data_IF_316832783526
#
_entry.id   IF_316832783526
#
_cell.length_a   1.000
_cell.length_b   1.000
_cell.length_c   1.000
_cell.angle_alpha   90.00
_cell.angle_beta   90.00
_cell.angle_gamma   90.00
#
_symmetry.space_group_name_H-M   'P 1'
#
loop_
_entity.id
_entity.type
_entity.pdbx_description
1 polymer ?
#
# COMPACT_ATOMS: atom_id res chain seq x y z
N UNK A 1 18.17 12.41 0.30
CA UNK A 1 16.86 11.97 0.70
C UNK A 1 15.81 11.60 -0.59
N UNK A 2 15.32 12.39 -1.07
CA UNK A 2 15.03 12.55 -2.47
C UNK A 2 15.65 11.56 -3.62
N UNK A 3 17.08 11.65 -4.16
CA UNK A 3 17.50 10.84 -4.91
C UNK A 3 17.75 9.14 -4.37
N UNK A 4 18.10 9.41 -3.17
CA UNK A 4 17.63 7.74 -2.28
C UNK A 4 16.52 7.05 -2.71
N UNK A 5 15.22 8.03 -2.30
CA UNK A 5 14.06 7.52 -2.52
C UNK A 5 13.09 7.04 -3.72
N UNK A 6 13.78 8.08 -5.06
CA UNK A 6 13.89 7.92 -5.97
C UNK A 6 14.50 6.74 -6.76
N UNK A 7 15.77 6.47 -6.05
CA UNK A 7 16.66 4.91 -6.27
C UNK A 7 16.12 3.71 -6.37
N UNK A 8 15.48 3.97 -4.53
CA UNK A 8 14.63 2.56 -4.14
C UNK A 8 13.90 2.95 -5.01
N UNK A 9 12.46 3.33 -5.36
CA UNK A 9 11.40 3.64 -6.39
C UNK A 9 11.60 3.08 -7.63
N UNK A 10 12.63 3.22 -8.26
CA UNK A 10 13.31 2.52 -9.15
C UNK A 10 13.72 1.58 -9.33
N UNK A 11 14.33 1.04 -8.34
CA UNK A 11 15.20 -0.90 -8.18
C UNK A 11 14.15 -1.34 -7.62
N UNK A 12 13.15 -1.23 -6.80
CA UNK A 12 12.47 -2.24 -6.30
C UNK A 12 10.61 -1.93 -6.99
N UNK A 13 10.64 -2.48 -7.40
CA UNK A 13 8.76 -2.34 -8.57
C UNK A 13 8.03 -2.70 -7.95
N UNK A 14 8.26 -3.69 -6.88
CA UNK A 14 7.10 -3.67 -5.82
C UNK A 14 7.26 -3.11 -4.68
N UNK A 15 7.08 -1.86 -4.93
CA UNK A 15 7.24 -0.44 -3.57
C UNK A 15 5.50 0.53 -4.18
N UNK A 16 5.17 0.63 -2.96
CA UNK A 16 4.01 1.85 -3.34
C UNK A 16 4.63 2.94 -2.70
N UNK A 17 5.39 2.84 -1.95
CA UNK A 17 6.23 4.08 -1.38
C UNK A 17 7.51 3.65 -0.53
N UNK A 18 8.56 4.74 -0.28
CA UNK A 18 9.37 4.43 0.13
C UNK A 18 9.75 5.60 1.90
N UNK A 19 10.02 4.94 3.11
CA UNK A 19 10.45 5.64 3.89
C UNK A 19 11.93 5.58 4.49
N UNK A 20 12.06 7.09 4.60
CA UNK A 20 13.59 7.25 4.86
C UNK A 20 13.52 8.06 6.32
N UNK A 21 14.56 8.23 6.61
CA UNK A 21 14.94 9.30 8.34
C UNK A 21 16.38 9.71 8.49
N UNK A 22 16.18 10.85 8.72
CA UNK A 22 16.81 12.13 9.40
C UNK A 22 17.21 11.90 9.83
N UNK A 23 18.58 11.56 10.73
CA UNK A 23 19.20 11.47 12.05
C UNK A 23 20.15 12.04 12.21
N UNK A 24 20.10 12.84 13.18
CA UNK A 24 21.55 14.01 13.53
C UNK A 24 21.52 13.42 15.46
N UNK A 25 22.67 14.45 15.66
CA UNK A 25 22.59 14.08 17.06
C UNK A 25 21.68 14.84 17.79
N UNK A 26 20.54 16.31 17.51
CA UNK A 26 19.75 15.87 18.46
C UNK A 26 18.20 15.85 17.74
N UNK A 27 17.98 16.02 16.64
CA UNK A 27 17.14 15.85 15.94
C UNK A 27 16.62 14.56 15.06
N UNK A 28 15.73 14.27 14.72
CA UNK A 28 15.33 12.47 14.42
C UNK A 28 13.73 13.42 13.28
N UNK A 29 13.84 13.29 12.00
CA UNK A 29 12.69 13.39 10.85
C UNK A 29 12.25 12.07 10.40
N UNK A 30 11.20 11.60 10.30
CA UNK A 30 10.32 10.93 8.87
C UNK A 30 10.24 11.69 7.86
N UNK A 31 10.38 10.99 6.64
CA UNK A 31 9.56 11.20 4.90
C UNK A 31 9.42 9.65 4.74
N UNK A 32 8.28 9.89 4.41
CA UNK A 32 7.19 9.05 3.27
C UNK A 32 7.49 9.66 2.08
N UNK A 33 7.78 8.49 0.53
CA UNK A 33 8.29 9.08 -0.54
C UNK A 33 7.39 8.11 -1.48
N UNK A 34 5.92 8.58 -2.22
CA UNK A 34 5.55 7.88 -3.11
C UNK A 34 5.26 8.76 -4.31
N UNK A 35 4.70 8.33 -5.21
CA UNK A 35 4.68 8.87 -6.66
C UNK A 35 3.54 10.37 -6.73
N UNK A 36 2.92 10.71 -5.71
CA UNK A 36 2.51 11.85 -4.90
C UNK A 36 3.56 12.85 -4.74
N UNK A 37 4.30 12.20 -3.87
CA UNK A 37 5.42 13.23 -3.57
C UNK A 37 6.27 13.10 -2.21
N UNK A 38 6.27 14.07 -1.22
CA UNK A 38 7.02 13.91 -0.26
C UNK A 38 6.27 14.21 0.99
N UNK A 39 5.66 13.35 1.90
CA UNK A 39 5.34 13.53 3.84
C UNK A 39 6.50 13.28 4.45
N UNK A 40 6.22 14.35 5.38
CA UNK A 40 7.36 14.65 6.67
C UNK A 40 6.91 14.79 8.18
N UNK A 41 7.13 14.24 8.98
CA UNK A 41 7.18 14.47 10.62
C UNK A 41 7.37 16.01 10.50
N UNK A 42 6.75 16.73 11.63
CA UNK A 42 7.80 17.70 12.55
C UNK A 42 9.03 16.83 12.63
N UNK A 43 10.03 18.01 13.54
CA UNK A 43 11.08 17.49 13.65
C UNK A 43 11.11 17.08 15.25
N UNK A 44 11.66 16.48 15.38
CA UNK A 44 11.25 15.56 16.59
C UNK A 44 12.63 15.74 17.59
N UNK A 45 12.73 16.82 18.76
CA UNK A 45 13.84 16.66 19.32
C UNK A 45 14.11 15.31 20.25
N UNK A 46 15.55 14.89 20.17
CA UNK A 46 15.72 13.66 20.74
C UNK A 46 15.72 13.76 22.21
N UNK A 47 16.55 14.85 22.66
CA UNK A 47 16.82 15.28 23.97
C UNK A 47 15.50 15.93 24.56
N UNK A 48 14.52 16.51 23.82
CA UNK A 48 12.92 17.05 24.87
C UNK A 48 12.88 15.86 24.84
N UNK A 49 12.35 14.54 23.71
CA UNK A 49 11.34 13.79 23.94
C UNK A 49 12.07 12.21 23.79
N UNK A 50 13.06 11.86 24.26
CA UNK A 50 13.66 10.32 23.94
C UNK A 50 13.04 9.17 23.87
N UNK A 51 11.49 9.16 24.64
CA UNK A 51 10.43 8.17 24.35
C UNK A 51 9.77 7.91 23.15
N UNK A 52 9.48 9.52 22.48
CA UNK A 52 8.85 9.16 21.11
C UNK A 52 10.16 9.58 20.24
N UNK A 53 11.33 9.55 20.23
CA UNK A 53 12.07 8.65 19.56
C UNK A 53 12.51 7.49 19.76
N UNK A 54 12.26 6.80 20.60
CA UNK A 54 13.35 5.60 20.31
C UNK A 54 11.43 5.02 20.14
N UNK A 55 10.06 5.13 20.51
CA UNK A 55 8.94 5.04 19.93
C UNK A 55 9.20 4.46 18.31
N UNK A 56 9.51 5.66 18.11
CA UNK A 56 9.65 6.20 16.22
C UNK A 56 10.71 4.84 15.69
N UNK A 57 11.83 4.93 16.20
CA UNK A 57 12.55 3.57 15.77
C UNK A 57 12.21 2.18 16.22
N UNK A 58 11.71 1.84 17.01
CA UNK A 58 11.47 0.69 17.57
C UNK A 58 9.85 0.29 16.22
N UNK A 59 8.86 1.48 16.28
CA UNK A 59 7.93 1.31 15.36
C UNK A 59 8.48 0.94 13.87
N UNK A 60 9.61 1.70 13.21
CA UNK A 60 10.12 1.35 11.79
C UNK A 60 10.45 -0.23 12.42
N UNK A 61 11.40 -0.63 13.28
CA UNK A 61 11.69 -1.74 12.86
C UNK A 61 10.72 -3.01 13.01
N UNK A 62 9.92 -2.79 13.85
CA UNK A 62 8.39 -3.38 13.49
C UNK A 62 7.19 -3.70 12.68
N UNK A 63 7.67 -2.73 11.59
CA UNK A 63 6.73 -2.80 10.70
C UNK A 63 6.71 -4.08 9.66
N UNK A 64 5.60 -4.09 9.41
CA UNK A 64 5.47 -5.02 8.59
C UNK A 64 5.65 -4.62 6.93
N UNK A 65 5.71 -5.63 5.92
CA UNK A 65 5.96 -5.47 5.00
C UNK A 65 5.24 -4.72 3.94
N UNK A 66 3.96 -4.37 3.87
CA UNK A 66 2.99 -3.27 3.62
C UNK A 66 3.16 -2.04 4.47
N UNK A 67 3.48 -1.84 5.72
CA UNK A 67 3.62 -0.67 6.23
C UNK A 67 4.84 -0.31 5.92
N UNK A 68 5.69 -1.03 5.53
CA UNK A 68 7.39 -0.59 4.84
C UNK A 68 7.09 0.33 3.37
N UNK A 69 5.92 -0.20 2.68
CA UNK A 69 5.21 0.02 1.68
C UNK A 69 6.12 -0.70 0.42
N UNK A 70 5.97 -1.80 0.95
CA UNK A 70 6.06 -3.00 -0.34
C UNK A 70 4.46 -3.71 -0.81
N UNK A 71 4.05 -3.66 -1.77
CA UNK A 71 3.16 -4.30 -2.34
C UNK A 71 2.31 -5.69 -2.50
N UNK A 72 1.95 -6.07 -1.39
CA UNK A 72 1.29 -7.37 -1.10
C UNK A 72 1.17 -8.47 -1.98
N UNK A 73 0.05 -7.45 -3.42
CA UNK A 73 -0.23 -7.80 -4.47
C UNK A 73 0.82 -9.13 -4.94
N UNK A 74 2.43 -8.50 -4.86
CA UNK A 74 3.44 -9.51 -5.49
C UNK A 74 3.71 -10.48 -4.47
N UNK A 75 4.09 -11.46 -5.29
CA UNK A 75 4.14 -13.01 -4.02
C UNK A 75 6.06 -12.81 -3.80
N UNK A 76 6.81 -11.91 -3.76
CA UNK A 76 8.21 -11.51 -3.22
C UNK A 76 7.99 -10.21 -3.41
N UNK A 77 6.84 -9.62 -2.33
CA UNK A 77 7.03 -8.50 -2.02
C UNK A 77 8.28 -8.42 -0.96
N UNK A 78 8.99 -7.26 -1.07
CA UNK A 78 10.30 -7.15 -0.13
C UNK A 78 11.60 -7.92 -0.65
N UNK A 79 11.44 -9.12 -1.54
CA UNK A 79 12.38 -10.08 -2.02
C UNK A 79 13.04 -9.70 -3.50
N UNK A 80 12.31 -8.51 -3.89
CA UNK A 80 12.88 -8.16 -5.35
C UNK A 80 14.14 -8.63 -5.78
N UNK A 81 14.99 -7.78 -5.04
CA UNK A 81 16.40 -7.43 -5.15
C UNK A 81 16.88 -8.40 -4.75
N UNK A 82 16.87 -10.02 -3.86
CA UNK A 82 16.80 -11.06 -3.88
C UNK A 82 17.84 -11.88 -5.00
N UNK A 83 19.01 -12.24 -4.65
CA UNK A 83 19.70 -12.73 -5.84
C UNK A 83 19.45 -14.18 -6.14
N UNK A 84 18.42 -14.75 -5.43
CA UNK A 84 17.44 -16.02 -5.73
C UNK A 84 16.69 -15.73 -6.70
N UNK A 85 17.04 -16.18 -8.02
CA UNK A 85 15.64 -15.80 -9.08
C UNK A 85 14.45 -16.37 -8.67
N UNK A 86 13.43 -15.68 -8.38
CA UNK A 86 11.98 -15.81 -7.50
C UNK A 86 11.68 -15.61 -8.77
N UNK A 87 10.71 -16.52 -8.91
CA UNK A 87 9.38 -16.22 -10.19
C UNK A 87 8.51 -15.16 -9.24
N UNK A 88 7.79 -14.41 -9.91
CA UNK A 88 7.11 -12.87 -9.44
C UNK A 88 5.62 -13.32 -10.24
N UNK A 89 5.17 -13.43 -8.91
CA UNK A 89 3.68 -13.43 -9.00
C UNK A 89 2.75 -12.49 -8.86
N UNK A 90 1.72 -11.96 -9.58
CA UNK A 90 0.63 -10.50 -9.04
C UNK A 90 -0.25 -11.01 -9.50
N UNK A 91 -0.98 -11.12 -8.00
CA UNK A 91 -2.89 -10.64 -8.15
C UNK A 91 -3.29 -9.92 -8.37
N UNK A 92 -4.35 -9.48 -9.10
CA UNK A 92 -5.19 -8.35 -9.45
C UNK A 92 -6.66 -8.76 -8.78
N UNK A 93 -7.09 -8.28 -7.86
CA UNK A 93 -8.80 -8.16 -7.63
C UNK A 93 -9.56 -7.58 -8.55
N UNK A 94 -10.65 -7.62 -8.83
CA UNK A 94 -11.66 -7.60 -9.38
C UNK A 94 -12.30 -6.36 -8.88
N UNK A 95 -12.35 -5.04 -9.40
CA UNK A 95 -12.89 -3.39 -8.86
C UNK A 95 -13.94 -3.31 -9.99
N UNK A 96 -14.92 -2.56 -9.39
CA UNK A 96 -15.71 -1.64 -10.06
C UNK A 96 -14.87 -0.88 -11.11
N UNK A 97 -15.75 -0.76 -12.38
CA UNK A 97 -14.70 0.48 -12.98
C UNK A 97 -16.01 1.93 -12.65
N UNK A 98 -14.63 2.74 -12.27
CA UNK A 98 -15.34 4.30 -11.64
C UNK A 98 -15.51 5.41 -13.10
N UNK A 99 -17.07 6.10 -13.24
CA UNK A 99 -17.00 6.98 -13.97
C UNK A 99 -17.14 7.74 -13.14
N UNK A 100 -16.34 9.12 -14.09
CA UNK A 100 -16.53 10.11 -13.44
C UNK A 100 -15.92 11.08 -14.80
N UNK A 101 -17.36 11.88 -14.85
CA UNK A 101 -17.19 13.29 -15.78
C UNK A 101 -17.81 14.27 -14.78
N UNK A 102 -18.38 14.28 -13.35
CA UNK A 102 -18.55 15.19 -13.11
C UNK A 102 -18.46 15.30 -11.64
N UNK A 103 -17.85 14.04 -10.87
CA UNK A 103 -18.00 14.29 -9.31
C UNK A 103 -16.56 13.92 -8.79
N UNK A 104 -16.64 14.80 -7.35
CA UNK A 104 -15.18 14.80 -6.75
C UNK A 104 -15.45 13.41 -5.83
N UNK A 105 -14.26 12.50 -5.57
CA UNK A 105 -14.11 11.62 -5.14
C UNK A 105 -14.82 11.21 -3.86
N UNK A 106 -15.19 10.87 -3.09
CA UNK A 106 -15.82 10.39 -1.96
C UNK A 106 -15.10 9.78 -1.00
N UNK A 107 -14.04 9.44 -0.04
CA UNK A 107 -13.22 8.91 0.83
C UNK A 107 -13.99 7.86 1.38
N UNK A 108 -14.68 7.47 1.11
CA UNK A 108 -15.63 5.73 1.93
C UNK A 108 -15.73 4.86 0.93
N UNK A 109 -15.32 4.91 -0.84
CA UNK A 109 -15.69 3.99 -1.41
C UNK A 109 -15.05 2.29 -1.79
N UNK A 110 -14.66 2.09 -0.75
CA UNK A 110 -14.00 0.82 -0.36
C UNK A 110 -14.25 -0.34 -1.14
N UNK A 111 -13.91 -0.82 -2.18
CA UNK A 111 -14.92 -2.53 -3.22
C UNK A 111 -14.59 -3.36 -1.96
N UNK A 112 -16.16 -4.22 -2.25
CA UNK A 112 -16.62 -4.95 -1.46
C UNK A 112 -15.55 -6.06 -2.02
N UNK A 113 -14.96 -7.07 -1.05
CA UNK A 113 -14.17 -8.14 -0.48
C UNK A 113 -14.70 -9.62 -1.46
N UNK A 114 -15.51 -9.36 -2.73
CA UNK A 114 -15.84 -10.28 -3.05
C UNK A 114 -15.50 -10.66 -4.54
N UNK A 115 -14.75 -10.46 -5.01
CA UNK A 115 -13.88 -9.62 -6.76
C UNK A 115 -13.44 -10.93 -6.71
N UNK A 116 -13.51 -11.43 -8.17
CA UNK A 116 -12.86 -12.64 -8.47
C UNK A 116 -11.27 -11.86 -8.67
N UNK A 117 -10.20 -12.95 -8.56
CA UNK A 117 -9.37 -12.42 -8.83
C UNK A 117 -8.57 -13.39 -10.06
N UNK A 118 -7.08 -12.80 -10.97
CA UNK A 118 -6.58 -12.99 -11.47
C UNK A 118 -4.96 -13.31 -10.68
N UNK A 119 -4.34 -14.88 -11.06
CA UNK A 119 -2.96 -14.72 -10.78
C UNK A 119 -1.84 -14.76 -12.15
N UNK A 120 -1.42 -13.66 -11.76
CA UNK A 120 -0.27 -14.04 -13.80
C UNK A 120 1.16 -13.91 -13.18
N UNK A 121 1.97 -14.63 -13.81
CA UNK A 121 2.99 -15.12 -13.51
C UNK A 121 3.61 -13.51 -14.64
N UNK A 122 4.37 -13.08 -13.94
CA UNK A 122 5.11 -11.89 -14.51
C UNK A 122 6.44 -11.80 -14.81
N UNK A 123 6.93 -11.21 -16.26
CA UNK A 123 8.01 -11.49 -17.04
C UNK A 123 8.89 -9.91 -16.07
N UNK A 124 9.27 -10.27 -15.40
CA UNK A 124 10.12 -8.92 -14.49
C UNK A 124 11.28 -8.24 -15.35
N UNK A 125 12.31 -9.39 -15.89
CA UNK A 125 13.37 -9.43 -16.93
C UNK A 125 13.03 -8.22 -18.52
N UNK A 126 12.04 -7.88 -18.78
CA UNK A 126 11.44 -7.55 -19.91
C UNK A 126 10.33 -6.64 -19.96
N UNK A 127 10.33 -5.61 -18.74
CA UNK A 127 9.27 -4.71 -18.72
C UNK A 127 9.10 -3.75 -20.25
N UNK A 128 7.89 -3.89 -20.61
CA UNK A 128 7.22 -3.71 -22.23
C UNK A 128 7.47 -1.99 -22.10
N UNK A 129 7.36 -1.55 -21.38
CA UNK A 129 7.10 0.32 -20.85
C UNK A 129 7.56 0.95 -19.36
N UNK A 130 8.03 1.56 -19.14
CA UNK A 130 7.79 2.41 -18.48
C UNK A 130 8.47 3.86 -17.98
N UNK A 131 7.16 4.38 -17.79
CA UNK A 131 6.96 6.06 -17.70
C UNK A 131 7.11 6.38 -16.24
N UNK A 132 8.12 6.65 -15.81
CA UNK A 132 8.50 7.44 -14.54
C UNK A 132 8.78 8.43 -14.92
N UNK A 133 7.35 9.44 -14.43
CA UNK A 133 7.01 10.81 -14.18
C UNK A 133 8.37 11.78 -13.32
N UNK A 134 9.23 12.41 -14.31
CA UNK A 134 10.45 13.05 -14.23
C UNK A 134 9.23 14.26 -12.90
N UNK A 135 8.28 14.77 -13.43
CA UNK A 135 7.18 15.68 -12.69
C UNK A 135 6.29 15.09 -12.32
N UNK A 136 6.09 14.83 -10.64
CA UNK A 136 5.37 14.33 -10.03
C UNK A 136 4.22 14.18 -10.39
N UNK A 137 3.35 12.74 -9.91
CA UNK A 137 1.84 12.43 -10.38
C UNK A 137 1.68 11.74 -11.26
N UNK A 138 2.30 11.10 -12.00
CA UNK A 138 2.06 10.01 -13.16
C UNK A 138 3.63 8.79 -12.77
N UNK A 139 3.43 7.86 -12.53
CA UNK A 139 4.20 6.73 -12.82
C UNK A 139 3.64 5.52 -13.11
N UNK A 140 3.99 5.19 -14.11
CA UNK A 140 3.14 3.69 -15.28
C UNK A 140 3.88 3.19 -15.50
N UNK A 141 3.82 1.46 -15.23
CA UNK A 141 4.42 0.59 -15.34
C UNK A 141 3.66 -0.12 -16.24
N UNK A 142 4.75 -1.24 -17.29
CA UNK A 142 3.46 -2.30 -17.94
C UNK A 142 4.88 -3.51 -18.54
N UNK A 143 3.96 -4.35 -18.12
CA UNK A 143 4.16 -5.59 -18.47
C UNK A 143 3.78 -6.62 -19.10
N UNK A 144 4.57 -7.62 -19.59
CA UNK A 144 3.65 -8.82 -19.93
C UNK A 144 3.49 -10.10 -18.67
N UNK A 145 2.59 -10.92 -18.52
CA UNK A 145 2.30 -11.42 -17.54
C UNK A 145 1.65 -13.07 -18.47
N UNK A 146 1.84 -14.11 -17.76
CA UNK A 146 0.59 -15.10 -18.09
C UNK A 146 -0.01 -15.80 -17.05
N UNK A 147 -1.23 -16.02 -17.68
CA UNK A 147 -2.29 -15.93 -16.28
C UNK A 147 -2.18 -17.36 -15.84
N UNK A 148 -2.30 -17.32 -14.28
CA UNK A 148 -2.29 -18.83 -14.00
C UNK A 148 -3.40 -19.69 -13.68
N UNK A 149 -3.41 -20.75 -14.51
CA UNK A 149 -5.43 -21.26 -14.98
C UNK A 149 -5.32 -21.82 -13.21
N UNK A 150 -4.17 -22.62 -12.80
CA UNK A 150 -4.30 -23.83 -11.96
C UNK A 150 -3.09 -23.63 -10.76
N UNK A 151 -3.08 -22.85 -9.59
CA UNK A 151 -1.32 -22.82 -8.90
C UNK A 151 -1.61 -24.44 -8.62
N UNK A 152 -1.55 -25.33 -8.46
CA UNK A 152 -1.25 -26.56 -8.51
C UNK A 152 -0.71 -27.45 -9.39
N UNK A 153 -0.81 -27.10 -10.12
CA UNK A 153 -0.51 -27.79 -11.81
C UNK A 153 0.49 -27.05 -12.41
N UNK A 154 0.21 -25.85 -12.18
CA UNK A 154 1.31 -24.61 -12.70
C UNK A 154 1.04 -24.69 -13.94
N UNK A 155 -1.11 -24.68 -14.68
CA UNK A 155 -1.51 -24.69 -15.64
C UNK A 155 -1.23 -22.88 -16.24
N UNK A 156 -0.62 -22.95 -17.07
CA UNK A 156 -0.71 -21.18 -17.77
C UNK A 156 -1.83 -21.21 -18.49
N UNK A 157 -2.28 -19.98 -18.63
CA UNK A 157 -3.40 -19.29 -19.93
C UNK A 157 -2.31 -18.57 -20.75
N UNK A 158 -3.42 -17.74 -21.70
CA UNK A 158 -3.27 -16.42 -22.55
C UNK A 158 -2.11 -16.11 -21.93
N UNK A 159 -1.07 -15.21 -22.53
CA UNK A 159 -0.40 -13.81 -22.18
C UNK A 159 -1.38 -13.09 -22.03
N UNK A 160 -0.99 -11.57 -21.18
CA UNK A 160 -2.13 -10.81 -20.59
C UNK A 160 -0.70 -9.45 -20.66
N UNK A 161 -1.01 -8.32 -20.91
CA UNK A 161 -0.38 -7.19 -20.64
C UNK A 161 -1.26 -6.13 -19.14
N UNK A 162 -0.35 -5.83 -18.46
CA UNK A 162 -0.78 -5.66 -16.90
C UNK A 162 0.07 -3.94 -17.43
N UNK A 163 -1.01 -3.00 -17.29
CA UNK A 163 -0.66 -1.62 -16.78
C UNK A 163 -1.10 -1.10 -15.10
N UNK A 164 0.21 -1.01 -14.93
CA UNK A 164 -0.46 -0.27 -13.12
C UNK A 164 -0.14 0.99 -13.26
N UNK A 165 -0.74 1.94 -13.01
CA UNK A 165 -0.84 3.46 -12.94
C UNK A 165 -0.98 3.96 -12.12
N UNK A 166 0.14 4.91 -11.16
CA UNK A 166 -0.30 5.70 -10.30
C UNK A 166 -0.93 7.24 -11.22
N UNK A 167 -2.37 7.43 -10.35
CA UNK A 167 -3.12 8.24 -11.05
C UNK A 167 -3.35 9.36 -9.67
N UNK A 168 -3.90 10.64 -10.17
CA UNK A 168 -4.72 11.53 -8.78
C UNK A 168 -5.55 11.44 -8.97
N UNK A 169 -6.35 11.30 -7.66
CA UNK A 169 -7.58 10.50 -7.57
C UNK A 169 -8.98 11.18 -8.44
N UNK A 170 -8.60 12.56 -8.72
CA UNK A 170 -9.48 13.17 -9.51
C UNK A 170 -9.81 12.97 -10.82
N UNK A 171 -8.58 12.08 -11.41
CA UNK A 171 -8.67 11.69 -12.76
C UNK A 171 -9.72 10.68 -13.12
N UNK A 172 -10.48 10.59 -13.91
CA UNK A 172 -11.11 9.43 -14.77
C UNK A 172 -10.36 8.28 -14.44
N UNK A 173 -11.14 6.69 -13.97
CA UNK A 173 -10.08 5.91 -14.42
C UNK A 173 -9.83 5.20 -15.99
N UNK A 174 -8.47 5.04 -16.33
CA UNK A 174 -8.56 4.29 -17.66
C UNK A 174 -9.11 3.49 -18.35
N UNK A 175 -9.58 2.40 -17.12
CA UNK A 175 -10.76 1.47 -17.17
C UNK A 175 -11.65 1.98 -17.75
N UNK A 176 -12.20 3.09 -17.59
CA UNK A 176 -13.63 3.80 -17.94
C UNK A 176 -13.19 3.65 -19.95
N UNK A 177 -12.07 4.56 -19.99
CA UNK A 177 -11.76 4.63 -21.59
C UNK A 177 -12.07 3.03 -22.28
N UNK A 178 -11.49 2.43 -21.66
CA UNK A 178 -11.66 1.00 -22.32
C UNK A 178 -13.16 0.19 -22.23
N UNK A 179 -14.00 0.85 -21.41
CA UNK A 179 -14.99 0.06 -21.46
C UNK A 179 -16.15 0.86 -22.33
N UNK A 180 -15.66 2.07 -22.92
CA UNK A 180 -16.17 3.05 -23.85
C UNK A 180 -15.76 2.57 -25.44
N UNK A 181 -14.51 1.82 -25.58
CA UNK A 181 -13.70 1.32 -27.02
C UNK A 181 -14.05 0.21 -26.78
N UNK A 182 -14.69 -0.86 -26.05
CA UNK A 182 -14.54 -2.21 -25.72
C UNK A 182 -15.06 -2.70 -27.24
N UNK A 183 -16.03 -1.86 -28.04
CA UNK A 183 -16.74 -2.66 -29.38
C UNK A 183 -15.65 -2.23 -30.53
N UNK A 184 -14.60 -1.48 -30.47
CA UNK A 184 -13.71 -1.03 -31.26
C UNK A 184 -12.42 -2.30 -31.93
N UNK A 185 -12.67 -3.06 -32.86
CA UNK A 185 -11.52 -4.62 -32.75
C UNK A 185 -10.27 -4.02 -33.20
N UNK A 186 -9.96 -2.69 -32.91
CA UNK A 186 -8.57 -1.90 -32.83
C UNK A 186 -7.98 -1.76 -32.20
N UNK A 187 -8.75 -1.49 -30.84
CA UNK A 187 -8.42 -1.12 -29.35
C UNK A 187 -8.21 -2.09 -28.69
N UNK A 188 -7.69 -2.32 -27.77
CA UNK A 188 -7.07 -3.32 -26.90
C UNK A 188 -8.57 -3.46 -26.05
N UNK A 189 -8.73 -4.46 -25.76
CA UNK A 189 -10.05 -4.51 -24.54
C UNK A 189 -9.24 -5.00 -23.19
N UNK A 190 -10.20 -4.33 -22.33
CA UNK A 190 -9.70 -4.67 -21.03
C UNK A 190 -10.13 -5.86 -20.49
N UNK A 191 -9.80 -7.15 -20.09
CA UNK A 191 -10.11 -8.28 -19.21
C UNK A 191 -10.13 -8.06 -17.88
N UNK A 192 -9.50 -7.01 -17.37
CA UNK A 192 -9.30 -7.27 -15.38
C UNK A 192 -8.82 -6.07 -15.08
N UNK A 193 -9.38 -4.95 -13.92
CA UNK A 193 -9.03 -4.36 -13.83
C UNK A 193 -9.11 -4.17 -12.09
N UNK A 194 -8.24 -3.55 -11.59
CA UNK A 194 -8.20 -3.48 -10.15
C UNK A 194 -7.93 -1.93 -9.45
N UNK A 195 -8.47 -1.37 -8.66
CA UNK A 195 -8.38 -0.14 -8.13
C UNK A 195 -8.53 -0.37 -6.61
N UNK A 196 -6.46 0.40 -6.65
CA UNK A 196 -6.06 0.14 -4.90
C UNK A 196 -5.78 1.83 -4.77
N UNK A 197 -4.76 1.57 -3.67
CA UNK A 197 -5.06 2.86 -2.88
C UNK A 197 -4.60 4.64 -3.76
N UNK A 198 -5.44 5.23 -3.75
CA UNK A 198 -5.59 6.58 -4.09
C UNK A 198 -4.83 7.54 -3.76
N UNK A 199 -4.32 8.71 -4.14
CA UNK A 199 -3.79 9.44 -3.39
C UNK A 199 -3.91 10.52 -2.44
N UNK A 200 -5.45 10.53 -2.46
CA UNK A 200 -6.27 11.07 -1.33
C UNK A 200 -6.10 10.28 0.22
N UNK A 201 -6.25 9.15 -0.37
CA UNK A 201 -5.86 8.14 1.21
C UNK A 201 -4.29 8.32 1.38
N UNK A 202 -3.62 8.14 -0.03
CA UNK A 202 -2.02 8.74 0.70
C UNK A 202 -1.94 9.98 1.63
N UNK A 203 -2.86 11.21 1.26
CA UNK A 203 -2.72 12.37 1.85
C UNK A 203 -3.82 12.24 2.95
N UNK A 204 -4.71 11.59 3.59
CA UNK A 204 -5.43 11.48 4.65
C UNK A 204 -4.99 11.00 5.62
N UNK A 205 -3.97 9.39 5.07
CA UNK A 205 -3.40 8.46 5.96
C UNK A 205 -2.23 9.00 7.19
N UNK A 206 -2.51 10.25 6.77
CA UNK A 206 -1.01 11.12 7.58
C UNK A 206 -1.39 12.51 8.16
N UNK A 207 -2.60 12.57 9.07
CA UNK A 207 -2.79 13.12 9.79
C UNK A 207 -1.46 13.90 10.73
N UNK A 208 -1.28 15.17 11.12
CA UNK A 208 0.07 15.49 11.60
C UNK A 208 0.08 14.62 13.26
N UNK A 209 -0.99 13.76 13.82
CA UNK A 209 -0.85 12.87 14.64
C UNK A 209 -0.49 10.99 14.05
N UNK A 210 -0.31 11.06 13.08
CA UNK A 210 -0.47 10.01 12.54
C UNK A 210 0.57 9.05 12.08
N UNK A 211 1.65 9.73 11.85
CA UNK A 211 2.77 9.11 11.94
C UNK A 211 3.52 9.06 13.78
N UNK A 212 2.79 9.16 14.64
CA UNK A 212 2.56 8.82 15.45
C UNK A 212 1.52 7.80 16.10
N UNK A 213 0.73 7.66 15.28
CA UNK A 213 -0.63 6.94 15.38
C UNK A 213 -0.36 5.70 15.48
N UNK A 214 0.16 5.04 14.47
CA UNK A 214 0.90 4.10 14.27
C UNK A 214 1.54 3.36 15.19
N UNK A 215 2.07 4.15 16.30
CA UNK A 215 2.92 3.63 17.48
C UNK A 215 1.60 3.92 18.57
N UNK A 216 0.90 4.21 18.45
CA UNK A 216 -0.37 4.11 20.09
C UNK A 216 -1.22 2.72 19.53
N UNK A 217 -1.19 2.33 18.50
CA UNK A 217 -2.17 0.65 18.36
C UNK A 217 -2.08 -0.30 19.04
N UNK A 218 -1.90 -0.30 20.52
CA UNK A 218 -2.46 -0.85 21.55
C UNK A 218 -2.89 -0.51 22.64
N UNK A 219 -4.10 0.80 22.47
CA UNK A 219 -5.05 0.89 23.04
C UNK A 219 -6.81 0.29 22.45
N UNK A 220 -6.86 -0.76 23.11
CA UNK A 220 -8.34 -1.20 22.66
C UNK A 220 -9.39 0.00 22.79
N UNK A 221 -9.91 0.02 22.25
CA UNK A 221 -11.18 0.81 22.04
C UNK A 221 -12.23 0.32 23.04
N UNK A 222 -12.31 1.08 24.03
CA UNK A 222 -13.25 0.74 24.88
C UNK A 222 -14.20 0.04 24.14
N UNK A 223 -15.11 -1.18 23.98
CA UNK A 223 -16.32 -1.43 23.74
C UNK A 223 -17.20 -0.90 24.55
N UNK A 224 -18.12 0.38 23.90
CA UNK A 224 -19.16 0.62 24.57
C UNK A 224 -20.42 -0.40 25.06
N UNK A 225 -20.82 -0.59 26.03
CA UNK A 225 -22.08 -1.26 26.52
C UNK A 225 -21.86 -2.83 26.80
N UNK A 226 -22.43 -2.90 27.99
CA UNK A 226 -22.83 -3.93 28.55
C UNK A 226 -21.56 -5.19 29.06
N UNK A 227 -21.09 -5.22 30.12
CA UNK A 227 -20.93 -5.85 30.98
C UNK A 227 -19.95 -5.61 32.44
N UNK A 228 -19.98 -4.46 33.07
CA UNK A 228 -18.92 -3.70 33.91
C UNK A 228 -19.26 -3.92 34.57
N UNK A 229 -20.46 -4.72 35.45
CA UNK A 229 -21.18 -4.41 36.91
C UNK A 229 -20.64 -6.46 37.38
N UNK A 230 -20.32 -7.20 36.18
CA UNK A 230 -20.04 -8.67 36.85
C UNK A 230 -18.28 -8.63 37.47
N UNK A 231 -17.27 -8.29 36.72
CA UNK A 231 -16.04 -8.61 37.06
C UNK A 231 -15.99 -8.26 38.59
N UNK A 232 -16.15 -6.78 39.28
CA UNK A 232 -15.74 -6.33 40.36
C UNK A 232 -15.91 -7.14 41.41
N UNK A 233 -17.47 -7.67 41.26
CA UNK A 233 -17.95 -8.31 42.23
C UNK A 233 -17.04 -9.99 42.83
N UNK A 234 -15.96 -10.63 41.58
CA UNK A 234 -15.57 -11.86 41.57
C UNK A 234 -13.97 -11.39 42.33
N UNK A 235 -13.11 -10.01 42.14
CA UNK A 235 -12.22 -10.01 42.67
C UNK A 235 -12.02 -9.39 44.39
N UNK A 236 -13.01 -9.21 44.49
CA UNK A 236 -13.61 -8.55 46.22
C UNK A 236 -13.78 -10.24 47.13
N UNK A 237 -13.98 -11.34 46.67
CA UNK A 237 -14.42 -12.84 47.13
C UNK A 237 -13.06 -13.37 47.46
N UNK A 238 -11.36 -12.77 46.54
CA UNK A 238 -10.46 -13.38 46.35
C UNK A 238 -9.62 -13.24 47.32
N UNK A 239 -9.47 -12.36 48.28
CA UNK A 239 -8.55 -11.86 48.92
C UNK A 239 -8.43 -11.53 50.57
N UNK A 240 -9.57 -12.07 51.20
CA UNK A 240 -10.03 -11.63 52.24
C UNK A 240 -9.64 -13.84 52.86
N UNK A 241 -9.38 -14.34 52.18
CA UNK A 241 -8.86 -16.04 52.46
C UNK A 241 -7.65 -16.44 52.46
N UNK A 242 -6.76 -15.63 52.74
CA UNK A 242 -5.07 -15.80 53.22
C UNK A 242 -4.85 -14.37 54.29
N UNK A 243 -5.10 -15.06 55.58
CA UNK A 243 -5.00 -14.74 56.76
C UNK A 243 -5.37 -15.27 58.13
#
# INVERSE_FOLDING_TARGET
MACYSRAMLMKQFDRKFAKAVSLSATQCRLFRWDASGCHTTEIIDIHGDPILFIRCIARLAMMTPAELGYDEHFSNAGRVLSDQKITTTLTIRASPIREYLDREPSPEEIPPETSASMLLELDTENVLSESRGVRLYQDTRVWRGKEILDMNTWKTGPTRVVKQTWAEDTRPSEAYFYKLTNDIPTICSLVLMEECDGTRACHNCVAEHDEIGDLKATEKKPRGGANAQAEESLLNLGLNALH
#
